data_IF_272753391142
#
_entry.id   IF_272753391142
#
_cell.length_a   1.000
_cell.length_b   1.000
_cell.length_c   1.000
_cell.angle_alpha   90.00
_cell.angle_beta   90.00
_cell.angle_gamma   90.00
#
_symmetry.space_group_name_H-M   'P 1'
#
loop_
_entity.id
_entity.type
_entity.pdbx_description
1 polymer ?
#
# COMPACT_ATOMS: atom_id res chain seq x y z
N UNK A 1 23.62 24.30 4.89
CA UNK A 1 22.90 23.37 5.17
C UNK A 1 23.32 22.20 5.35
N UNK A 2 23.81 21.70 6.64
CA UNK A 2 24.33 20.21 6.62
C UNK A 2 23.80 19.04 5.79
N UNK A 3 24.93 18.33 4.82
CA UNK A 3 24.24 17.10 4.27
C UNK A 3 23.33 16.66 5.35
N UNK A 4 21.88 15.71 5.06
CA UNK A 4 21.34 14.66 5.83
C UNK A 4 22.20 13.64 7.07
N UNK A 5 22.44 13.64 7.28
CA UNK A 5 23.02 12.17 7.98
C UNK A 5 22.08 11.26 7.59
N UNK A 6 22.57 9.72 6.69
CA UNK A 6 21.59 9.06 6.01
C UNK A 6 21.17 8.47 7.22
N UNK A 7 19.91 7.90 7.22
CA UNK A 7 18.97 7.99 8.50
C UNK A 7 19.21 6.12 8.41
N UNK A 8 20.06 6.01 10.10
CA UNK A 8 20.41 4.77 10.36
C UNK A 8 19.08 3.57 10.19
N UNK A 9 20.08 3.09 9.67
CA UNK A 9 19.14 1.52 9.28
C UNK A 9 18.46 1.08 9.90
N UNK A 10 17.45 0.16 10.86
CA UNK A 10 16.67 -0.63 11.63
C UNK A 10 17.67 -2.18 11.70
N UNK A 11 17.82 -2.25 12.97
CA UNK A 11 18.10 -3.44 13.59
C UNK A 11 17.79 -4.55 13.70
N UNK A 12 16.27 -5.13 13.52
CA UNK A 12 15.33 -5.98 13.83
C UNK A 12 14.05 -5.75 12.86
N UNK A 13 13.74 -6.57 11.95
CA UNK A 13 12.34 -6.46 11.66
C UNK A 13 11.61 -7.03 12.84
N UNK A 14 10.10 -6.96 12.90
CA UNK A 14 8.89 -7.32 13.77
C UNK A 14 7.45 -7.09 12.73
N UNK A 15 7.21 -8.43 12.42
CA UNK A 15 5.95 -8.19 11.71
C UNK A 15 4.94 -9.10 12.36
N UNK A 16 3.63 -8.32 12.93
CA UNK A 16 2.64 -8.69 13.34
C UNK A 16 1.30 -9.71 12.57
N UNK A 17 0.62 -10.51 12.70
CA UNK A 17 0.48 -11.55 11.50
C UNK A 17 0.75 -12.25 10.90
N UNK A 18 1.77 -12.79 11.26
CA UNK A 18 2.84 -13.93 11.24
C UNK A 18 2.34 -14.86 10.15
N UNK A 19 1.05 -15.34 10.56
CA UNK A 19 0.57 -16.45 9.65
C UNK A 19 -0.82 -16.18 9.21
N UNK A 20 -0.88 -14.64 8.68
CA UNK A 20 -1.87 -14.16 7.79
C UNK A 20 -1.71 -14.07 5.84
N UNK A 21 -2.76 -13.56 5.68
CA UNK A 21 -2.71 -13.43 4.15
C UNK A 21 -1.30 -13.21 3.40
N UNK A 22 -1.25 -12.01 3.96
CA UNK A 22 -0.11 -11.31 3.27
C UNK A 22 1.34 -10.80 3.90
N UNK A 23 1.43 -12.04 4.94
CA UNK A 23 2.39 -12.55 5.47
C UNK A 23 3.43 -13.43 4.13
N UNK A 24 2.03 -14.44 4.18
CA UNK A 24 2.05 -15.66 3.05
C UNK A 24 2.27 -15.50 1.78
N UNK A 25 1.88 -14.21 1.18
CA UNK A 25 1.74 -13.62 0.27
C UNK A 25 2.94 -13.00 -0.34
N UNK A 26 3.40 -12.51 0.24
CA UNK A 26 4.41 -11.04 0.05
C UNK A 26 5.40 -10.60 1.17
N UNK A 27 4.89 -10.75 2.51
CA UNK A 27 6.44 -10.70 3.55
C UNK A 27 7.58 -11.80 3.13
N UNK A 28 7.23 -12.86 3.32
CA UNK A 28 8.40 -13.88 3.09
C UNK A 28 8.96 -13.86 1.39
N UNK A 29 8.52 -13.41 0.76
CA UNK A 29 8.87 -13.53 -0.66
C UNK A 29 9.55 -12.52 -0.59
N UNK A 30 9.21 -11.25 -0.29
CA UNK A 30 9.83 -9.89 0.31
C UNK A 30 11.62 -9.51 0.90
N UNK A 31 11.14 -10.57 2.25
CA UNK A 31 11.94 -11.25 3.68
C UNK A 31 13.07 -12.35 2.48
N UNK A 32 13.08 -12.70 1.77
CA UNK A 32 13.88 -13.59 1.11
C UNK A 32 14.15 -12.85 -0.09
N UNK A 33 14.02 -12.04 -0.37
CA UNK A 33 14.81 -11.64 -1.64
C UNK A 33 15.43 -10.28 -1.27
N UNK A 34 15.36 -9.75 -0.29
CA UNK A 34 16.11 -8.98 0.44
C UNK A 34 17.57 -9.67 1.04
N UNK A 35 17.69 -11.09 1.65
CA UNK A 35 18.63 -11.43 2.33
C UNK A 35 19.64 -12.26 0.66
N UNK A 36 18.76 -12.42 -0.21
CA UNK A 36 19.40 -13.00 -1.83
C UNK A 36 19.95 -11.67 -2.07
N UNK A 37 19.48 -10.26 -2.10
CA UNK A 37 20.22 -9.05 -2.64
C UNK A 37 21.25 -8.62 -1.37
N UNK A 38 21.27 -9.48 -0.54
CA UNK A 38 22.69 -8.96 0.61
C UNK A 38 21.98 -8.05 1.75
N UNK A 39 20.35 -7.58 1.57
CA UNK A 39 20.14 -6.36 2.49
C UNK A 39 19.25 -6.87 3.81
N UNK A 40 19.48 -7.79 4.32
CA UNK A 40 19.07 -8.54 5.08
C UNK A 40 19.85 -9.18 6.07
N UNK A 41 20.35 -8.71 7.01
CA UNK A 41 21.20 -9.66 8.42
C UNK A 41 20.98 -9.28 9.68
N UNK A 42 19.48 -8.84 9.79
CA UNK A 42 19.41 -8.94 11.24
C UNK A 42 17.98 -9.73 11.50
N UNK A 43 17.52 -9.38 12.94
CA UNK A 43 17.14 -10.80 13.15
C UNK A 43 15.63 -10.40 12.75
N UNK A 44 15.26 -11.21 12.55
CA UNK A 44 13.34 -10.94 12.30
C UNK A 44 12.60 -11.91 13.34
N UNK A 45 11.05 -11.23 13.42
CA UNK A 45 10.61 -11.63 14.90
C UNK A 45 9.36 -11.59 14.07
N UNK A 46 8.58 -12.74 13.95
CA UNK A 46 7.03 -13.00 13.53
C UNK A 46 6.03 -12.96 15.39
N UNK A 47 5.17 -12.28 15.10
CA UNK A 47 3.69 -12.23 16.01
C UNK A 47 2.65 -12.58 15.75
N UNK A 48 2.14 -13.17 15.91
CA UNK A 48 0.74 -14.17 15.89
C UNK A 48 0.00 -14.85 17.00
N UNK A 49 -1.24 -14.66 16.83
CA UNK A 49 -2.09 -15.59 17.90
C UNK A 49 -2.63 -16.67 16.71
N UNK A 50 -1.79 -18.08 17.03
CA UNK A 50 -2.52 -19.08 16.06
C UNK A 50 -2.04 -20.47 16.70
N UNK A 51 -1.55 -20.40 17.64
CA UNK A 51 -0.81 -21.03 18.75
C UNK A 51 0.35 -21.96 18.21
N UNK A 52 0.87 -21.26 16.96
CA UNK A 52 2.27 -22.53 16.19
C UNK A 52 3.42 -22.67 16.85
N UNK A 53 4.47 -23.36 16.11
CA UNK A 53 5.41 -23.33 16.90
C UNK A 53 6.61 -22.40 15.73
N UNK A 54 8.01 -22.74 16.14
CA UNK A 54 8.49 -22.01 15.16
C UNK A 54 9.11 -22.38 13.64
N UNK A 55 9.17 -23.45 14.11
CA UNK A 55 9.51 -24.66 13.09
C UNK A 55 7.73 -24.70 12.03
N UNK A 56 7.05 -24.78 12.91
CA UNK A 56 5.70 -24.21 11.84
C UNK A 56 5.59 -23.41 10.87
N UNK A 57 5.71 -21.83 11.56
CA UNK A 57 6.17 -20.78 11.07
C UNK A 57 7.22 -21.01 9.70
N UNK A 58 8.58 -21.76 9.80
CA UNK A 58 9.29 -21.58 9.18
C UNK A 58 8.91 -22.37 7.93
N UNK A 59 8.07 -23.85 8.03
CA UNK A 59 7.29 -24.58 7.05
C UNK A 59 6.61 -23.52 6.50
N UNK A 60 5.59 -22.51 7.22
CA UNK A 60 4.90 -21.57 6.27
C UNK A 60 5.42 -20.96 5.45
N UNK A 61 6.98 -20.62 5.75
CA UNK A 61 7.30 -19.64 5.05
C UNK A 61 7.90 -20.43 3.90
N UNK A 62 8.36 -21.46 3.90
CA UNK A 62 8.98 -22.41 2.72
C UNK A 62 7.87 -23.07 1.54
N UNK A 63 6.69 -22.83 2.19
CA UNK A 63 5.55 -23.23 1.28
C UNK A 63 4.99 -21.62 1.03
N UNK A 64 5.57 -20.67 1.38
CA UNK A 64 5.08 -19.25 0.80
C UNK A 64 6.13 -19.65 -0.15
N UNK A 65 7.17 -19.31 -0.02
CA UNK A 65 8.32 -19.08 -1.49
C UNK A 65 8.11 -20.03 -2.52
N UNK A 66 7.65 -21.07 -2.32
CA UNK A 66 7.37 -22.23 -3.40
C UNK A 66 6.42 -21.66 -4.39
N UNK A 67 5.20 -21.55 -3.82
CA UNK A 67 3.49 -20.93 -4.07
C UNK A 67 3.67 -19.38 -4.82
N UNK A 68 4.42 -18.75 -4.31
CA UNK A 68 4.38 -16.84 -4.59
C UNK A 68 5.95 -16.28 -4.54
N UNK A 69 7.03 -16.78 -4.27
CA UNK A 69 8.28 -16.50 -4.36
C UNK A 69 8.95 -17.68 -5.71
N UNK A 70 9.90 -17.35 -5.27
CA UNK A 70 11.39 -18.00 -6.09
C UNK A 70 11.98 -18.93 -4.89
N UNK A 71 12.25 -19.93 -4.29
CA UNK A 71 12.52 -20.65 -3.41
C UNK A 71 14.22 -20.83 -3.53
N UNK A 72 14.78 -19.86 -2.74
CA UNK A 72 16.32 -20.10 -2.81
C UNK A 72 16.82 -20.90 -1.41
N UNK A 73 17.32 -21.97 -1.64
CA UNK A 73 17.73 -22.98 -0.79
C UNK A 73 18.89 -21.92 0.56
N UNK A 74 19.80 -21.28 -0.15
CA UNK A 74 20.60 -20.71 0.74
C UNK A 74 20.21 -19.41 1.47
N UNK A 75 19.45 -18.61 1.30
CA UNK A 75 18.44 -17.59 1.26
C UNK A 75 17.73 -17.94 2.50
N UNK A 76 16.96 -19.06 1.87
CA UNK A 76 15.83 -19.72 3.19
C UNK A 76 16.26 -20.14 3.88
N UNK A 77 17.61 -20.67 4.05
CA UNK A 77 18.39 -21.42 5.38
C UNK A 77 18.74 -20.03 6.24
N UNK A 78 19.21 -19.06 5.52
CA UNK A 78 19.69 -17.87 6.35
C UNK A 78 18.04 -17.34 6.80
N UNK A 79 17.15 -16.93 5.96
CA UNK A 79 15.75 -16.38 6.89
C UNK A 79 15.42 -17.20 8.09
N UNK A 80 15.98 -19.08 7.76
CA UNK A 80 15.59 -19.72 9.18
C UNK A 80 16.32 -19.23 10.26
N UNK A 81 17.19 -18.96 9.67
CA UNK A 81 18.84 -18.17 11.12
C UNK A 81 18.21 -17.05 11.87
N UNK A 82 17.94 -16.35 11.00
CA UNK A 82 17.00 -15.12 11.44
C UNK A 82 16.30 -15.04 11.85
N UNK A 83 14.59 -16.07 11.83
CA UNK A 83 13.49 -16.18 12.56
C UNK A 83 13.83 -16.34 13.16
N UNK A 84 12.89 -15.93 14.50
CA UNK A 84 11.97 -15.69 15.38
C UNK A 84 11.13 -15.98 15.62
N UNK A 85 9.71 -16.60 16.46
CA UNK A 85 7.73 -16.56 16.56
C UNK A 85 7.84 -16.54 17.94
N UNK A 86 6.90 -15.37 17.90
CA UNK A 86 6.28 -15.20 19.26
C UNK A 86 5.06 -15.25 19.11
N UNK A 87 4.13 -16.68 19.88
CA UNK A 87 2.86 -16.71 20.17
C UNK A 87 2.08 -15.62 21.19
N UNK A 88 1.29 -15.19 20.45
CA UNK A 88 0.40 -14.05 21.98
C UNK A 88 -0.69 -13.24 21.02
N UNK A 89 -1.27 -13.00 22.30
CA UNK A 89 -2.20 -11.94 22.13
C UNK A 89 -2.21 -10.81 22.01
N UNK A 90 -2.81 -9.92 20.92
CA UNK A 90 -1.37 -8.74 21.15
C UNK A 90 -2.37 -7.90 22.13
N UNK A 91 -3.53 -7.77 23.14
CA UNK A 91 -3.85 -7.16 24.10
C UNK A 91 -3.43 -7.82 25.57
N UNK A 92 -2.68 -8.99 25.73
CA UNK A 92 -1.55 -9.58 26.48
C UNK A 92 -0.58 -8.99 26.69
N UNK A 93 -0.56 -8.07 27.97
CA UNK A 93 1.06 -7.67 27.81
C UNK A 93 2.47 -8.60 27.72
N UNK A 94 2.02 -9.55 28.39
CA UNK A 94 3.32 -10.42 28.03
C UNK A 94 3.68 -11.50 26.83
N UNK A 95 3.09 -10.81 26.17
CA UNK A 95 3.70 -10.78 24.87
C UNK A 95 4.52 -9.68 24.23
N UNK A 96 4.14 -8.28 24.45
CA UNK A 96 5.35 -7.55 24.66
C UNK A 96 6.23 -7.61 25.20
N UNK A 97 6.70 -7.97 26.41
CA UNK A 97 7.18 -8.57 27.59
C UNK A 97 8.28 -9.82 26.67
N UNK A 98 7.50 -10.93 26.46
CA UNK A 98 8.37 -11.24 25.34
C UNK A 98 9.13 -10.87 23.70
N UNK A 99 7.99 -10.24 23.63
CA UNK A 99 9.20 -9.33 22.37
C UNK A 99 10.19 -8.58 22.51
N UNK A 100 10.07 -8.00 24.01
CA UNK A 100 10.78 -6.82 24.22
C UNK A 100 12.60 -8.00 23.96
N UNK A 101 12.34 -9.22 25.31
CA UNK A 101 13.27 -9.92 25.04
C UNK A 101 13.94 -10.73 23.63
N UNK A 102 12.97 -10.88 22.99
CA UNK A 102 13.86 -11.18 21.81
C UNK A 102 14.41 -10.01 21.06
N UNK A 103 13.82 -9.23 21.46
CA UNK A 103 14.69 -7.69 20.72
C UNK A 103 16.20 -7.59 21.19
N UNK A 104 16.32 -8.11 22.22
CA UNK A 104 17.78 -8.00 23.17
C UNK A 104 18.04 -6.68 22.98
N UNK A 105 19.44 -6.51 22.39
CA UNK A 105 19.91 -5.27 22.19
C UNK A 105 19.54 -4.42 21.02
N UNK A 106 18.59 -4.32 20.34
CA UNK A 106 18.57 -4.11 19.11
C UNK A 106 17.41 -2.51 19.50
N UNK A 107 17.66 -1.39 19.23
CA UNK A 107 17.53 -0.12 19.32
C UNK A 107 16.47 0.67 18.26
N UNK A 108 16.36 0.19 17.07
CA UNK A 108 15.89 1.05 16.02
C UNK A 108 14.69 -0.28 15.28
N UNK A 109 13.93 -1.25 15.87
CA UNK A 109 13.43 -2.17 15.41
C UNK A 109 12.16 -1.36 14.14
N UNK A 110 12.30 -2.10 13.39
CA UNK A 110 10.90 -2.00 12.57
C UNK A 110 9.83 -3.26 12.81
N UNK A 111 8.49 -2.16 13.07
CA UNK A 111 7.23 -2.87 13.10
C UNK A 111 6.08 -3.17 12.33
N UNK A 112 5.96 -4.21 11.25
CA UNK A 112 5.35 -4.02 10.41
C UNK A 112 3.84 -4.58 11.28
N UNK A 113 3.08 -3.91 11.10
CA UNK A 113 1.47 -4.12 10.96
C UNK A 113 0.66 -5.09 9.90
N UNK A 114 0.81 -5.89 10.15
CA UNK A 114 0.79 -7.08 8.88
C UNK A 114 -1.15 -7.45 9.66
N UNK A 115 -1.90 -6.71 10.28
CA UNK A 115 -2.93 -6.77 10.51
C UNK A 115 -4.21 -5.96 10.54
N UNK A 116 -5.57 -6.37 10.83
CA UNK A 116 -6.69 -5.06 10.93
C UNK A 116 -6.26 -4.04 11.51
N UNK A 117 -6.75 -2.78 11.10
CA UNK A 117 -6.63 -1.66 11.38
C UNK A 117 -6.81 -1.37 12.82
N UNK A 118 -7.97 -2.11 13.41
CA UNK A 118 -8.69 -1.75 14.74
C UNK A 118 -7.51 -2.26 15.68
N UNK A 119 -6.09 -3.15 15.39
CA UNK A 119 -5.64 -3.82 16.69
C UNK A 119 -4.10 -2.80 16.55
N UNK A 120 -3.78 -1.89 15.39
CA UNK A 120 -3.30 -0.92 15.58
C UNK A 120 -2.83 0.02 16.83
N UNK A 121 -4.15 0.51 16.90
CA UNK A 121 -3.81 1.31 18.55
C UNK A 121 -3.29 0.41 19.60
N UNK A 122 -3.98 -1.20 19.62
CA UNK A 122 -3.64 -2.37 20.84
C UNK A 122 -2.19 -2.46 20.71
N UNK A 123 -1.61 -2.51 19.36
CA UNK A 123 -0.06 -3.36 19.42
C UNK A 123 0.35 -2.06 19.94
N UNK A 124 0.17 -0.62 18.85
CA UNK A 124 1.50 0.64 19.42
C UNK A 124 1.16 0.59 20.63
N UNK A 125 0.09 0.63 21.64
CA UNK A 125 0.26 0.94 23.10
C UNK A 125 1.03 -0.17 23.87
N UNK A 126 1.03 -1.40 23.57
CA UNK A 126 1.55 -2.39 23.98
C UNK A 126 3.18 -2.26 23.77
N UNK A 127 3.35 -2.10 22.58
CA UNK A 127 4.93 -1.67 22.57
C UNK A 127 5.37 -0.31 22.97
N UNK A 128 4.46 0.70 23.45
CA UNK A 128 5.19 1.47 24.31
C UNK A 128 5.01 1.53 25.37
N UNK A 129 4.23 0.36 26.24
CA UNK A 129 4.39 -0.02 27.38
C UNK A 129 5.53 -1.19 27.81
N UNK A 130 5.70 -1.88 26.87
CA UNK A 130 7.18 -2.32 27.05
C UNK A 130 8.46 -2.01 26.63
N UNK A 131 8.78 -0.48 26.59
CA UNK A 131 9.53 0.62 26.42
C UNK A 131 9.96 -0.17 24.34
N UNK A 132 9.51 -0.21 23.60
CA UNK A 132 9.66 -0.82 22.40
C UNK A 132 9.58 -0.13 21.24
N UNK A 133 9.19 1.66 21.57
CA UNK A 133 8.81 2.39 20.40
C UNK A 133 9.71 3.54 20.50
N UNK A 134 11.11 2.92 21.53
CA UNK A 134 11.95 4.25 21.37
C UNK A 134 12.63 4.18 20.03
N UNK A 135 12.99 4.92 19.23
CA UNK A 135 13.78 5.15 17.95
C UNK A 135 13.48 3.95 16.86
N UNK A 136 12.06 3.39 16.91
CA UNK A 136 11.97 2.95 16.39
C UNK A 136 10.98 3.28 15.50
N UNK A 137 10.15 2.30 14.22
CA UNK A 137 10.05 2.71 12.99
C UNK A 137 8.40 1.94 12.79
N UNK A 138 7.58 2.34 12.24
CA UNK A 138 6.38 1.54 11.85
C UNK A 138 5.65 1.48 10.69
N UNK A 139 5.48 0.13 9.92
CA UNK A 139 5.10 0.03 8.68
C UNK A 139 3.43 -0.12 8.77
N UNK A 140 2.54 0.57 8.41
CA UNK A 140 1.13 0.38 8.26
C UNK A 140 0.39 0.21 7.07
N UNK A 141 -0.34 -0.96 7.17
CA UNK A 141 -1.09 -1.51 5.66
C UNK A 141 -2.45 -0.56 5.52
N UNK A 142 -2.97 -0.12 4.38
CA UNK A 142 -4.70 -0.08 4.29
C UNK A 142 -5.40 -1.27 4.34
N UNK A 143 -6.74 -0.95 5.18
CA UNK A 143 -7.41 0.66 4.96
C UNK A 143 -6.75 1.14 6.05
N UNK A 144 -6.57 2.97 5.38
CA UNK A 144 -6.20 3.57 6.75
C UNK A 144 -7.47 4.65 7.09
N UNK A 145 -8.25 4.29 7.80
CA UNK A 145 -9.60 4.80 7.72
C UNK A 145 -10.52 4.45 6.60
N UNK A 146 -11.67 4.84 6.82
CA UNK A 146 -12.71 4.48 6.03
C UNK A 146 -13.53 6.28 5.23
N UNK A 147 -13.21 7.26 5.85
CA UNK A 147 -13.49 8.63 5.19
C UNK A 147 -12.46 9.46 6.28
N UNK A 148 -12.79 10.77 6.26
CA UNK A 148 -11.03 11.77 6.87
C UNK A 148 -11.28 11.62 8.21
N UNK A 149 -12.56 11.70 9.52
CA UNK A 149 -12.70 11.66 10.52
C UNK A 149 -11.70 10.42 11.18
N UNK A 150 -12.18 8.99 10.06
CA UNK A 150 -11.48 7.94 10.93
C UNK A 150 -9.95 8.13 10.54
N UNK A 151 -9.84 8.20 9.67
CA UNK A 151 -8.38 8.81 9.24
C UNK A 151 -7.55 9.81 9.83
N UNK A 152 -7.73 10.41 9.96
CA UNK A 152 -7.50 11.35 11.12
C UNK A 152 -7.51 10.91 12.58
N UNK A 153 -8.11 10.02 12.96
CA UNK A 153 -8.22 9.64 14.50
C UNK A 153 -7.11 8.10 14.50
N UNK A 154 -7.11 7.38 13.10
CA UNK A 154 -5.82 6.80 13.26
C UNK A 154 -4.20 7.29 13.62
N UNK A 155 -4.59 7.96 12.99
CA UNK A 155 -3.31 9.05 12.52
C UNK A 155 -2.52 9.56 13.78
N UNK A 156 -3.78 10.41 14.70
CA UNK A 156 -3.60 10.69 15.84
C UNK A 156 -3.02 9.95 16.97
N UNK A 157 -3.65 8.58 16.70
CA UNK A 157 -3.13 7.26 17.36
C UNK A 157 -1.91 7.05 17.21
N UNK A 158 -1.31 6.50 15.60
CA UNK A 158 0.15 6.72 16.00
C UNK A 158 1.14 7.29 16.39
N UNK A 159 0.20 8.32 16.15
CA UNK A 159 1.29 9.68 16.30
C UNK A 159 1.51 9.87 17.99
N UNK A 160 0.55 9.57 18.84
CA UNK A 160 1.27 9.66 20.28
C UNK A 160 2.47 8.30 20.46
N UNK A 161 2.64 7.81 19.49
CA UNK A 161 4.19 6.82 20.22
C UNK A 161 4.92 6.78 19.12
N UNK A 162 4.75 7.26 18.01
CA UNK A 162 5.38 7.48 16.81
C UNK A 162 5.52 8.91 15.86
N UNK A 163 6.88 9.31 15.71
CA UNK A 163 7.11 10.93 15.40
C UNK A 163 6.85 10.79 13.79
N UNK A 164 6.14 11.46 13.24
CA UNK A 164 5.74 11.15 11.94
C UNK A 164 6.89 10.63 10.75
N UNK A 165 8.13 10.55 10.56
CA UNK A 165 9.49 10.46 10.28
C UNK A 165 9.05 8.59 10.11
N UNK A 166 8.88 7.95 11.43
CA UNK A 166 8.78 7.23 11.94
C UNK A 166 7.62 5.87 11.20
N UNK A 167 6.82 7.07 10.74
CA UNK A 167 5.21 5.92 10.37
C UNK A 167 5.42 5.91 8.46
N UNK A 168 5.69 4.85 8.40
CA UNK A 168 5.69 4.36 6.69
C UNK A 168 3.82 3.75 6.66
N UNK A 169 3.24 4.13 6.10
CA UNK A 169 2.13 3.84 5.70
C UNK A 169 2.14 3.44 4.42
N UNK A 170 1.19 1.96 3.86
CA UNK A 170 1.73 1.65 2.63
C UNK A 170 0.76 1.79 1.47
N UNK A 171 1.25 2.29 0.24
CA UNK A 171 0.57 1.85 -0.99
C UNK A 171 1.64 1.02 -1.69
N UNK A 172 1.11 0.02 -2.16
CA UNK A 172 2.29 -0.70 -2.55
C UNK A 172 2.55 -0.52 -4.30
N UNK A 173 1.39 0.34 -5.34
CA UNK A 173 1.66 1.00 -6.16
C UNK A 173 2.76 2.16 -6.49
N UNK A 174 3.15 2.87 -5.26
CA UNK A 174 4.08 3.38 -4.85
C UNK A 174 5.64 2.40 -5.32
N UNK A 175 5.67 1.28 -4.93
CA UNK A 175 6.64 0.00 -5.47
C UNK A 175 6.78 -0.21 -5.99
N UNK A 176 6.08 -0.18 -7.70
CA UNK A 176 5.88 -0.62 -9.03
C UNK A 176 6.98 0.11 -9.48
N UNK A 177 7.88 -0.20 -10.23
CA UNK A 177 8.61 0.47 -11.32
C UNK A 177 7.96 1.48 -12.26
N UNK A 178 6.78 0.59 -12.92
CA UNK A 178 6.44 1.70 -14.05
C UNK A 178 6.07 2.97 -13.13
N UNK A 179 5.35 3.34 -11.80
CA UNK A 179 4.87 4.24 -11.14
C UNK A 179 5.99 5.16 -10.83
N UNK A 180 7.41 4.68 -10.22
CA UNK A 180 8.63 5.36 -9.90
C UNK A 180 9.01 5.62 -11.01
N UNK A 181 9.08 5.06 -12.29
CA UNK A 181 9.55 5.69 -13.66
C UNK A 181 8.84 7.21 -14.35
N UNK A 182 7.67 7.31 -13.40
CA UNK A 182 6.92 9.15 -14.28
C UNK A 182 7.81 9.79 -13.71
N UNK A 183 8.31 9.95 -12.50
CA UNK A 183 8.78 11.11 -12.27
C UNK A 183 10.18 11.20 -13.11
N UNK A 184 11.00 10.16 -13.29
CA UNK A 184 12.15 10.35 -13.83
C UNK A 184 12.07 10.30 -15.22
N UNK A 185 10.41 10.05 -15.93
CA UNK A 185 10.20 9.91 -17.22
C UNK A 185 10.06 11.76 -17.40
N UNK A 186 9.15 12.49 -16.64
CA UNK A 186 9.28 14.19 -16.65
C UNK A 186 10.29 14.54 -16.40
N UNK A 187 11.22 14.57 -15.18
CA UNK A 187 12.10 15.62 -14.54
C UNK A 187 13.95 15.45 -15.00
N UNK A 188 13.84 14.38 -16.08
CA UNK A 188 14.93 13.87 -16.49
C UNK A 188 14.53 14.16 -17.81
N UNK A 189 13.94 14.58 -18.58
CA UNK A 189 13.71 15.16 -19.59
C UNK A 189 13.21 16.21 -19.70
N UNK A 190 13.66 17.10 -20.24
CA UNK A 190 13.44 18.71 -20.41
C UNK A 190 12.46 18.88 -21.33
N UNK A 191 12.47 18.40 -22.71
CA UNK A 191 11.71 18.19 -23.86
C UNK A 191 10.24 17.77 -23.58
N UNK A 192 10.34 16.77 -22.93
CA UNK A 192 9.02 16.81 -21.96
C UNK A 192 8.16 17.14 -21.15
N UNK A 193 9.07 17.97 -19.90
CA UNK A 193 8.71 18.70 -19.29
C UNK A 193 8.69 20.05 -19.52
N UNK A 194 9.10 20.91 -20.35
CA UNK A 194 8.33 22.19 -21.15
C UNK A 194 7.12 21.68 -21.59
N UNK A 195 6.62 20.63 -22.17
CA UNK A 195 5.43 20.67 -22.50
C UNK A 195 4.24 20.06 -21.26
N UNK A 196 4.29 19.91 -20.12
CA UNK A 196 4.06 19.41 -19.14
C UNK A 196 2.95 19.91 -18.44
N UNK A 197 2.35 21.11 -19.45
CA UNK A 197 0.95 22.00 -18.77
C UNK A 197 -0.07 21.70 -19.62
N UNK A 198 -1.31 22.60 -19.10
CA UNK A 198 -2.30 22.98 -19.56
C UNK A 198 -2.95 23.43 -20.88
N UNK A 199 -1.66 23.58 -22.13
CA UNK A 199 -1.57 24.32 -22.99
C UNK A 199 -1.40 23.68 -24.34
N UNK A 200 -0.61 22.51 -23.81
CA UNK A 200 0.07 21.26 -24.66
C UNK A 200 -0.49 20.13 -24.13
N UNK A 201 -1.13 19.39 -22.69
CA UNK A 201 -2.13 18.64 -22.92
C UNK A 201 -3.07 19.19 -22.52
N UNK A 202 -4.37 18.01 -23.93
CA UNK A 202 -5.66 18.18 -23.27
C UNK A 202 -6.74 17.36 -22.44
N UNK A 203 -5.97 16.03 -22.13
CA UNK A 203 -6.61 15.54 -20.74
C UNK A 203 -5.41 14.37 -20.54
N UNK A 204 -5.48 13.53 -19.17
CA UNK A 204 -4.92 12.80 -19.00
C UNK A 204 -5.63 11.63 -18.28
N UNK A 205 -5.55 10.20 -18.85
CA UNK A 205 -6.21 9.11 -18.99
C UNK A 205 -5.73 8.11 -17.95
N UNK A 206 -5.84 8.17 -16.79
CA UNK A 206 -5.87 6.85 -15.46
C UNK A 206 -6.42 5.79 -15.42
N UNK A 207 -6.22 4.64 -16.37
CA UNK A 207 -6.65 3.22 -16.50
C UNK A 207 -6.83 1.87 -15.48
N UNK A 208 -6.92 1.91 -14.51
CA UNK A 208 -6.83 0.34 -13.60
C UNK A 208 -8.28 -0.48 -14.11
N UNK A 209 -7.51 -1.27 -14.52
CA UNK A 209 -8.93 -2.70 -14.76
C UNK A 209 -8.25 -3.94 -14.09
N UNK A 210 -9.22 -4.70 -13.79
CA UNK A 210 -8.63 -6.02 -13.08
C UNK A 210 -9.63 -7.17 -14.02
N UNK A 211 -9.73 -8.49 -14.44
CA UNK A 211 -10.46 -9.09 -15.30
C UNK A 211 -10.99 -10.49 -14.39
N UNK A 212 -10.63 -9.93 -13.17
CA UNK A 212 -11.24 -10.93 -11.96
C UNK A 212 -12.08 -10.23 -10.92
N UNK A 213 -13.31 -11.19 -10.62
CA UNK A 213 -14.13 -10.66 -9.16
C UNK A 213 -13.64 -10.21 -8.66
N UNK A 214 -14.77 -10.46 -7.42
CA UNK A 214 -14.08 -10.24 -5.92
C UNK A 214 -13.63 -11.36 -5.38
N UNK A 215 -13.33 -12.72 -5.53
CA UNK A 215 -12.67 -13.83 -5.56
C UNK A 215 -12.61 -13.75 -4.00
N UNK A 216 -13.58 -13.65 -3.41
CA UNK A 216 -14.02 -14.50 -1.53
C UNK A 216 -13.59 -13.38 -1.02
N UNK A 217 -13.59 -11.53 -1.32
CA UNK A 217 -13.23 -10.85 -0.79
C UNK A 217 -14.21 -10.25 -0.70
N UNK A 218 -15.51 -10.32 -0.94
CA UNK A 218 -16.97 -9.81 -1.20
C UNK A 218 -17.07 -8.90 0.33
N UNK A 219 -17.53 -9.56 1.27
CA UNK A 219 -17.76 -8.91 2.16
C UNK A 219 -16.68 -7.63 2.82
N UNK A 220 -15.75 -7.81 2.42
CA UNK A 220 -14.56 -6.57 2.51
C UNK A 220 -15.11 -5.60 1.19
N UNK A 221 -15.28 -6.01 0.32
CA UNK A 221 -16.11 -5.32 -0.92
C UNK A 221 -17.13 -4.39 -0.82
N UNK A 222 -17.93 -5.09 -0.17
CA UNK A 222 -19.59 -4.24 -0.25
C UNK A 222 -19.17 -2.60 1.19
N UNK A 223 -18.00 -2.82 1.86
CA UNK A 223 -18.11 -2.21 2.72
C UNK A 223 -17.04 -0.75 2.10
N UNK A 224 -15.72 -1.28 1.40
CA UNK A 224 -15.02 -0.53 0.74
C UNK A 224 -15.63 0.11 -0.75
N UNK A 225 -15.78 -0.88 -1.56
CA UNK A 225 -15.61 -0.13 -2.90
C UNK A 225 -14.79 0.22 -3.45
N UNK A 226 -15.14 0.38 -5.32
CA UNK A 226 -14.14 0.59 -5.60
C UNK A 226 -13.18 2.13 -5.24
N UNK A 227 -13.69 3.12 -5.06
CA UNK A 227 -13.72 4.31 -4.31
C UNK A 227 -12.59 4.71 -3.28
N UNK A 228 -12.82 3.63 -2.57
CA UNK A 228 -12.00 3.19 -1.03
C UNK A 228 -10.83 2.52 -1.20
N UNK A 229 -11.31 1.04 -2.06
CA UNK A 229 -9.88 0.06 -2.54
C UNK A 229 -9.12 0.37 -3.10
N UNK A 230 -9.13 1.54 -4.26
CA UNK A 230 -8.14 1.77 -5.40
C UNK A 230 -8.06 2.93 -5.75
N UNK A 231 -9.05 4.08 -5.52
CA UNK A 231 -9.56 5.51 -6.23
C UNK A 231 -8.57 6.33 -5.07
N UNK A 232 -8.75 6.23 -3.97
CA UNK A 232 -8.69 7.13 -2.87
C UNK A 232 -7.11 6.72 -2.54
N UNK A 233 -6.53 5.29 -2.26
CA UNK A 233 -5.01 5.14 -2.69
C UNK A 233 -4.30 5.21 -3.85
N UNK A 234 -4.16 4.00 -4.68
CA UNK A 234 -3.55 3.86 -5.53
C UNK A 234 -3.57 4.95 -6.76
N UNK A 235 -4.68 5.41 -7.44
CA UNK A 235 -5.07 6.08 -8.41
C UNK A 235 -4.58 7.93 -7.87
N UNK A 236 -4.78 8.16 -6.35
CA UNK A 236 -4.54 9.38 -6.50
C UNK A 236 -3.15 9.59 -6.20
N UNK A 237 -2.47 8.42 -6.13
CA UNK A 237 -0.56 8.09 -5.87
C UNK A 237 -0.48 8.63 -7.12
N UNK A 238 -0.60 7.93 -7.82
CA UNK A 238 -0.45 7.69 -9.60
C UNK A 238 -0.58 9.30 -9.82
N UNK A 239 -1.86 9.81 -9.82
CA UNK A 239 -2.33 11.39 -10.04
C UNK A 239 -1.31 12.12 -9.56
N UNK A 240 -0.80 11.87 -8.10
CA UNK A 240 0.73 12.34 -7.34
C UNK A 240 1.75 12.45 -8.28
N UNK A 241 2.14 11.65 -8.37
CA UNK A 241 3.28 11.01 -9.29
C UNK A 241 3.74 12.03 -10.90
N UNK A 242 2.30 11.70 -11.06
CA UNK A 242 2.41 12.36 -12.56
C UNK A 242 1.86 13.84 -12.87
N UNK A 243 1.19 15.05 -11.76
CA UNK A 243 0.96 15.92 -11.15
C UNK A 243 2.03 16.88 -10.52
N UNK A 244 3.05 16.30 -9.85
CA UNK A 244 3.58 16.98 -8.61
C UNK A 244 4.57 17.62 -9.38
N UNK A 245 4.96 18.86 -8.90
CA UNK A 245 5.95 19.82 -9.30
C UNK A 245 7.31 19.04 -9.31
N UNK A 246 8.46 19.31 -9.63
CA UNK A 246 9.59 18.90 -9.68
C UNK A 246 10.37 19.79 -8.42
N UNK A 247 10.68 18.78 -7.26
CA UNK A 247 10.88 19.07 -5.72
C UNK A 247 11.82 19.83 -6.04
N UNK A 248 12.11 21.05 -5.01
CA UNK A 248 13.09 21.70 -4.59
C UNK A 248 14.19 21.20 -3.88
N UNK A 249 14.83 19.91 -4.24
CA UNK A 249 15.10 19.20 -3.57
C UNK A 249 15.92 17.94 -3.64
N UNK A 250 16.64 17.29 -3.14
CA UNK A 250 16.96 15.79 -3.17
C UNK A 250 16.05 15.07 -1.67
N UNK A 251 15.93 15.57 -0.67
CA UNK A 251 15.14 14.81 -0.12
C UNK A 251 14.23 14.37 0.11
N UNK A 252 13.46 13.56 1.08
CA UNK A 252 12.23 12.89 0.64
C UNK A 252 10.88 13.68 1.51
N UNK A 253 11.47 14.84 2.17
CA UNK A 253 10.56 15.37 2.85
C UNK A 253 9.51 16.87 1.65
N UNK A 254 10.86 17.18 0.85
CA UNK A 254 10.22 17.98 -0.30
C UNK A 254 9.46 17.54 -1.58
N UNK A 255 9.91 16.53 -1.83
CA UNK A 255 8.78 15.85 -2.72
C UNK A 255 7.37 15.59 -2.03
N UNK A 256 7.48 14.98 -0.64
CA UNK A 256 6.17 15.13 0.22
C UNK A 256 5.49 16.24 0.18
N UNK A 257 5.66 17.56 -0.03
CA UNK A 257 5.61 18.78 0.29
C UNK A 257 4.93 19.56 -0.53
N UNK A 258 5.45 18.63 -2.19
CA UNK A 258 4.76 18.77 -3.25
C UNK A 258 3.83 17.98 -3.69
N UNK A 259 3.65 16.66 -2.78
CA UNK A 259 2.35 16.22 -3.20
C UNK A 259 1.35 16.56 -2.23
N UNK A 260 1.98 17.49 -0.83
CA UNK A 260 0.78 17.63 -0.09
C UNK A 260 0.09 19.16 -0.81
N UNK A 261 0.93 20.23 -1.69
CA UNK A 261 0.55 20.95 -2.19
C UNK A 261 -0.71 20.35 -3.78
N UNK A 262 0.02 19.91 -4.06
CA UNK A 262 -0.61 18.98 -5.30
C UNK A 262 -1.85 18.27 -5.08
N UNK A 263 -2.03 17.71 -3.60
CA UNK A 263 -3.43 17.24 -3.47
C UNK A 263 -4.34 18.17 -2.41
N UNK A 264 -4.10 19.01 -2.23
CA UNK A 264 -4.65 20.04 -1.71
C UNK A 264 -5.61 21.16 -2.71
N UNK A 265 -4.64 21.31 -3.86
CA UNK A 265 -5.25 22.03 -5.47
C UNK A 265 -6.04 20.76 -6.16
N UNK A 266 -6.28 19.73 -5.72
CA UNK A 266 -7.12 18.62 -6.33
C UNK A 266 -8.41 18.68 -6.09
N UNK A 267 -9.16 19.42 -7.05
CA UNK A 267 -10.76 19.55 -6.50
C UNK A 267 -11.71 18.10 -6.28
N UNK A 268 -12.58 18.83 -5.36
CA UNK A 268 -13.49 17.79 -5.10
C UNK A 268 -14.26 17.04 -5.62
N UNK A 269 -14.66 15.97 -6.11
CA UNK A 269 -15.03 15.19 -6.94
C UNK A 269 -16.56 15.50 -6.52
N UNK A 270 -17.31 15.93 -7.42
CA UNK A 270 -18.92 16.31 -8.26
C UNK A 270 -19.64 14.89 -8.13
N UNK A 271 -20.46 14.31 -7.78
CA UNK A 271 -21.05 13.41 -8.01
C UNK A 271 -21.84 13.01 -9.71
N UNK A 272 -22.09 14.99 -9.75
CA UNK A 272 -22.47 14.59 -11.44
C UNK A 272 -21.40 14.41 -12.51
N UNK A 273 -20.20 14.47 -11.37
CA UNK A 273 -18.73 13.78 -12.44
C UNK A 273 -17.88 12.09 -12.68
N UNK A 274 -18.98 11.46 -11.74
CA UNK A 274 -18.61 10.03 -11.73
C UNK A 274 -20.04 9.26 -11.61
N UNK A 275 -19.69 8.52 -12.77
CA UNK A 275 -20.04 6.98 -12.84
C UNK A 275 -19.65 6.32 -12.29
N UNK A 276 -20.52 5.60 -11.65
CA UNK A 276 -20.53 4.55 -10.35
C UNK A 276 -21.25 2.84 -11.42
N UNK A 277 -20.55 2.08 -11.46
CA UNK A 277 -20.67 0.25 -12.39
C UNK A 277 -20.53 -0.84 -11.55
N UNK A 278 -21.91 -1.77 -11.47
CA UNK A 278 -21.68 -2.97 -10.60
C UNK A 278 -21.90 -3.75 -11.72
N UNK A 279 -20.52 -4.93 -11.86
CA UNK A 279 -20.89 -6.06 -13.54
C UNK A 279 -21.91 -6.75 -12.75
N UNK A 280 -22.46 -7.23 -13.86
CA UNK A 280 -23.59 -8.15 -13.75
C UNK A 280 -22.96 -9.63 -13.11
N UNK A 281 -23.96 -10.23 -11.68
CA UNK A 281 -23.61 -11.33 -11.21
C UNK A 281 -22.58 -11.38 -10.00
N UNK A 282 -22.29 -10.21 -9.56
CA UNK A 282 -21.76 -9.15 -8.39
C UNK A 282 -22.30 -10.28 -6.95
N UNK A 283 -23.49 -9.77 -6.85
CA UNK A 283 -24.76 -10.23 -5.94
C UNK A 283 -24.63 -11.89 -5.69
N UNK A 284 -24.13 -12.21 -6.95
CA UNK A 284 -23.63 -13.99 -6.64
C UNK A 284 -21.97 -14.40 -5.92
N UNK A 285 -21.68 -13.64 -6.55
CA UNK A 285 -20.23 -13.96 -5.87
C UNK A 285 -20.13 -13.50 -4.67
N UNK A 286 -20.31 -12.66 -4.65
CA UNK A 286 -20.55 -11.95 -2.80
C UNK A 286 -21.24 -12.33 -1.54
N UNK A 287 -21.49 -13.66 -2.17
CA UNK A 287 -22.74 -14.72 -1.27
C UNK A 287 -21.72 -15.80 -1.13
N UNK A 288 -20.62 -15.95 -1.59
CA UNK A 288 -20.03 -17.44 -1.82
C UNK A 288 -20.46 -18.21 -3.04
N UNK A 289 -21.37 -18.02 -3.99
CA UNK A 289 -21.63 -18.51 -5.34
C UNK A 289 -20.10 -18.95 -5.73
N UNK A 290 -20.50 -19.40 -7.28
CA UNK A 290 -18.95 -18.79 -7.83
C UNK A 290 -19.06 -17.68 -8.55
N UNK A 291 -17.47 -17.60 -9.31
CA UNK A 291 -17.31 -16.41 -9.65
C UNK A 291 -18.48 -16.08 -11.14
N UNK A 292 -19.24 -15.56 -11.17
CA UNK A 292 -19.88 -15.40 -12.44
C UNK A 292 -19.12 -14.67 -13.55
N UNK A 293 -18.50 -15.27 -14.46
CA UNK A 293 -17.48 -15.10 -15.23
C UNK A 293 -17.93 -13.37 -15.83
N UNK A 294 -16.56 -12.88 -15.45
CA UNK A 294 -16.88 -11.42 -15.94
C UNK A 294 -16.60 -11.58 -17.05
N UNK A 295 -17.45 -11.56 -18.07
CA UNK A 295 -17.05 -11.09 -19.54
C UNK A 295 -15.92 -9.83 -19.49
N UNK A 296 -15.20 -10.11 -20.83
CA UNK A 296 -14.45 -8.80 -20.95
C UNK A 296 -15.45 -7.56 -20.64
N UNK A 297 -14.99 -6.20 -20.32
CA UNK A 297 -15.81 -5.11 -20.29
C UNK A 297 -15.53 -4.97 -21.84
N UNK A 298 -17.65 -4.93 -22.44
CA UNK A 298 -17.40 -4.33 -24.13
C UNK A 298 -16.28 -2.78 -23.64
N UNK A 299 -15.66 -1.81 -24.40
CA UNK A 299 -15.03 -1.08 -24.54
C UNK A 299 -16.40 -0.25 -24.67
N UNK A 300 -15.81 0.64 -24.21
CA UNK A 300 -17.12 2.23 -24.43
C UNK A 300 -17.11 2.66 -25.66
N UNK A 301 -17.86 3.25 -26.21
CA UNK A 301 -18.22 3.67 -27.64
C UNK A 301 -17.41 4.51 -27.86
N UNK A 302 -16.98 5.06 -29.36
CA UNK A 302 -15.43 6.50 -28.92
C UNK A 302 -16.81 7.54 -28.87
N UNK A 303 -15.64 8.51 -28.10
CA UNK A 303 -16.67 9.98 -28.05
C UNK A 303 -17.27 10.11 -29.42
N UNK A 304 -19.07 10.71 -29.21
CA UNK A 304 -19.22 10.54 -30.39
C UNK A 304 -18.87 12.42 -30.41
N UNK A 305 -18.04 12.48 -31.31
CA UNK A 305 -17.76 13.96 -32.21
C UNK A 305 -18.26 15.20 -32.44
N UNK A 306 -18.45 15.97 -31.30
CA UNK A 306 -19.74 17.63 -31.57
C UNK A 306 -20.08 17.42 -33.27
N UNK A 307 -21.66 17.27 -32.86
CA UNK A 307 -22.04 17.20 -34.52
C UNK A 307 -20.97 18.20 -35.09
N UNK A 308 -21.21 17.44 -36.50
CA UNK A 308 -20.92 18.70 -37.38
C UNK A 308 -22.35 19.85 -37.74
N UNK A 309 -21.79 21.09 -38.15
CA UNK A 309 -23.19 21.79 -38.46
C UNK A 309 -23.65 21.16 -39.60
N UNK A 310 -24.89 21.57 -39.83
CA UNK A 310 -25.61 21.01 -40.98
C UNK A 310 -25.16 21.53 -42.55
N UNK A 311 -25.42 21.22 -43.22
CA UNK A 311 -24.84 21.55 -44.71
C UNK A 311 -25.91 22.88 -45.18
N UNK A 312 -25.04 23.98 -45.58
CA UNK A 312 -26.22 25.33 -45.94
C UNK A 312 -27.07 24.64 -47.54
N UNK A 313 -28.57 24.81 -47.13
CA UNK A 313 -29.25 24.95 -48.15
C UNK A 313 -29.88 23.76 -48.75
N UNK A 314 -31.19 23.63 -48.74
CA UNK A 314 -32.55 22.87 -49.34
C UNK A 314 -34.04 23.27 -48.82
N UNK A 315 -34.36 24.32 -50.47
CA UNK A 315 -35.49 25.11 -50.14
C UNK A 315 -36.88 23.83 -49.37
N UNK A 316 -38.13 25.18 -48.71
CA UNK A 316 -39.15 24.66 -47.84
C UNK A 316 -39.98 24.22 -48.81
N UNK A 317 -41.11 23.76 -48.73
CA UNK A 317 -42.19 23.75 -48.94
C UNK A 317 -43.49 23.37 -47.97
N UNK A 318 -44.61 24.10 -48.21
CA UNK A 318 -45.84 24.53 -47.25
C UNK A 318 -46.26 23.48 -46.78
#
# INVERSE_FOLDING_TARGET
MEPSKPAARSDAIVFFGATGDLAYKQIFPALQALIRRGHLDMPVVGVARSKWTLDQLKARAKDSLEKHGDLDPAAYAKLCSLLGYIDGDYGDPTTFTKLRKALGGAQRPLYYLAIPPSLFATVAEGLAKADCVKNARVVVEKPFGRDLASAQELNRTLHRFFPEQAVFRIDHYLGKEPVQNLIYFRFANPLIEAGWDNQHIESVQITMAESFGVAGRGKFYEEAGAIRDVVQNHMLQVIACLAEECPAGKDHEARRDERGRLLKAVRRLDPSDVVRGQFRGYRRGARGGPPGGGGAPTPPPPPQGRGAPPPPGAPGRS
#
